data_IF_875258866722
#
_entry.id   IF_875258866722
#
_cell.length_a   1.000
_cell.length_b   1.000
_cell.length_c   1.000
_cell.angle_alpha   90.00
_cell.angle_beta   90.00
_cell.angle_gamma   90.00
#
_symmetry.space_group_name_H-M   'P 1'
#
loop_
_entity.id
_entity.type
_entity.pdbx_description
1 polymer ?
#
# COMPACT_ATOMS: atom_id res chain seq x y z
N UNK A 1 21.12 -19.72 1.65
CA UNK A 1 20.20 -19.00 1.67
C UNK A 1 18.76 -19.87 1.32
N UNK A 2 18.36 -20.33 2.25
CA UNK A 2 17.04 -20.02 1.45
C UNK A 2 16.04 -19.12 1.44
N UNK A 3 15.33 -19.06 -0.21
CA UNK A 3 14.92 -17.35 -0.31
C UNK A 3 13.35 -17.33 0.54
N UNK A 4 12.78 -16.91 0.20
CA UNK A 4 11.20 -16.27 0.40
C UNK A 4 10.44 -17.40 -0.19
N UNK A 5 9.81 -18.13 0.04
CA UNK A 5 8.80 -19.41 -0.70
C UNK A 5 7.30 -18.87 -1.08
N UNK A 6 7.06 -17.57 -0.76
CA UNK A 6 6.23 -16.81 -1.52
C UNK A 6 6.09 -16.03 -3.26
N UNK A 7 5.65 -15.79 -3.80
CA UNK A 7 5.98 -15.29 -5.51
C UNK A 7 6.04 -14.00 -5.09
N UNK A 8 7.57 -13.86 -4.80
CA UNK A 8 7.77 -11.96 -5.09
C UNK A 8 7.11 -10.98 -6.15
N UNK A 9 6.91 -12.02 -7.18
CA UNK A 9 6.33 -11.05 -8.43
C UNK A 9 5.08 -11.08 -8.34
N UNK A 10 3.90 -11.65 -8.08
CA UNK A 10 2.62 -11.67 -7.73
C UNK A 10 2.11 -10.37 -7.33
N UNK A 11 1.18 -9.39 -8.18
CA UNK A 11 0.34 -8.63 -7.83
C UNK A 11 0.08 -8.55 -6.89
N UNK A 12 -0.42 -7.51 -6.34
CA UNK A 12 -1.48 -7.35 -4.81
C UNK A 12 -2.55 -6.49 -5.06
N UNK A 13 -3.85 -7.52 -4.83
CA UNK A 13 -4.74 -6.68 -5.52
C UNK A 13 -5.18 -6.13 -6.83
N UNK A 14 -4.47 -6.76 -7.69
CA UNK A 14 -4.20 -6.36 -9.75
C UNK A 14 -3.62 -5.38 -9.77
N UNK A 15 -3.09 -4.62 -8.48
CA UNK A 15 -2.16 -3.60 -8.73
C UNK A 15 -0.93 -3.69 -9.10
N UNK A 16 0.12 -2.49 -9.71
CA UNK A 16 1.18 -2.98 -10.42
C UNK A 16 2.03 -3.05 -9.18
N UNK A 17 1.72 -2.81 -7.92
CA UNK A 17 2.53 -3.19 -6.72
C UNK A 17 2.98 -4.88 -6.37
N UNK A 18 4.15 -5.30 -6.08
CA UNK A 18 4.21 -6.59 -6.11
C UNK A 18 4.25 -7.32 -4.58
N UNK A 19 4.67 -8.27 -4.31
CA UNK A 19 5.03 -8.56 -2.77
C UNK A 19 6.51 -8.66 -2.84
N UNK A 20 6.88 -8.70 -3.74
CA UNK A 20 8.70 -8.37 -3.57
C UNK A 20 9.27 -6.87 -3.29
N UNK A 21 7.65 -6.04 -4.08
CA UNK A 21 8.14 -4.69 -3.24
C UNK A 21 7.54 -4.50 -2.04
N UNK A 22 6.64 -4.78 -1.59
CA UNK A 22 6.23 -4.93 -0.37
C UNK A 22 7.07 -5.36 0.78
N UNK A 23 7.97 -6.48 0.27
CA UNK A 23 8.74 -6.76 1.89
C UNK A 23 9.93 -5.94 1.89
N UNK A 24 10.41 -5.93 0.44
CA UNK A 24 11.72 -4.99 0.44
C UNK A 24 11.35 -3.71 1.67
N UNK A 25 10.23 -3.44 1.48
CA UNK A 25 9.99 -2.19 1.52
C UNK A 25 10.05 -2.09 3.24
N UNK A 26 9.39 -3.43 3.65
CA UNK A 26 9.27 -3.41 5.10
C UNK A 26 10.57 -3.89 5.36
N UNK A 27 11.58 -4.70 4.61
CA UNK A 27 13.02 -4.79 5.26
C UNK A 27 14.06 -3.73 4.99
N UNK A 28 13.89 -2.69 3.99
CA UNK A 28 14.19 -1.16 4.60
C UNK A 28 13.87 -0.79 5.90
N UNK A 29 12.61 -0.36 6.46
CA UNK A 29 11.82 0.85 6.96
C UNK A 29 11.34 0.05 7.91
N UNK A 30 11.33 -0.88 7.95
CA UNK A 30 10.29 -1.96 9.68
C UNK A 30 11.60 -2.87 10.47
N UNK A 31 11.85 -2.41 11.91
CA UNK A 31 12.92 -2.69 12.48
C UNK A 31 11.89 -4.11 12.89
N UNK A 32 11.04 -4.34 13.41
CA UNK A 32 10.32 -5.74 13.78
C UNK A 32 10.25 -6.50 12.63
N UNK A 33 9.82 -5.90 11.46
CA UNK A 33 9.92 -7.14 9.81
C UNK A 33 11.48 -6.83 10.38
N UNK A 34 12.07 -6.32 10.39
CA UNK A 34 13.62 -6.76 9.90
C UNK A 34 14.18 -7.77 11.12
N UNK A 35 13.68 -7.92 12.64
CA UNK A 35 13.99 -8.71 13.55
C UNK A 35 13.14 -9.88 12.97
N UNK A 36 12.12 -10.17 12.79
CA UNK A 36 11.31 -11.51 12.55
C UNK A 36 12.20 -11.70 11.15
N UNK A 37 12.18 -11.01 10.10
CA UNK A 37 12.89 -11.95 8.79
C UNK A 37 14.38 -12.47 9.32
N UNK A 38 14.88 -11.73 9.72
CA UNK A 38 16.20 -11.68 9.98
C UNK A 38 16.45 -13.31 10.38
N UNK A 39 15.81 -14.53 10.90
CA UNK A 39 15.82 -15.21 11.25
C UNK A 39 14.57 -16.60 10.52
N UNK A 40 13.44 -15.89 9.95
CA UNK A 40 12.24 -16.84 9.04
C UNK A 40 12.08 -16.27 8.52
N UNK A 41 11.75 -16.86 7.36
CA UNK A 41 11.04 -17.09 5.79
C UNK A 41 9.80 -16.63 5.82
N UNK A 42 9.37 -15.88 4.76
CA UNK A 42 7.61 -15.73 4.51
C UNK A 42 7.50 -16.96 3.82
N UNK A 43 6.49 -17.67 4.63
CA UNK A 43 6.03 -18.78 4.00
C UNK A 43 4.58 -18.97 3.13
N UNK A 44 3.71 -17.88 3.75
CA UNK A 44 2.59 -17.35 3.21
C UNK A 44 2.46 -16.21 3.20
N UNK A 45 1.86 -15.60 2.20
CA UNK A 45 1.23 -13.78 1.99
C UNK A 45 -0.03 -13.95 1.73
N UNK A 46 -1.06 -13.11 2.16
CA UNK A 46 -2.19 -12.36 1.92
C UNK A 46 -2.57 -11.59 1.82
N UNK A 47 -3.77 -10.79 0.84
CA UNK A 47 -3.87 -9.21 0.82
C UNK A 47 -5.46 -9.20 0.79
N UNK A 48 -6.07 -8.81 1.50
CA UNK A 48 -7.42 -8.77 1.78
C UNK A 48 -7.58 -6.99 1.27
N UNK A 49 -9.15 -6.74 0.82
CA UNK A 49 -9.70 -5.19 0.90
C UNK A 49 -9.90 -4.99 2.24
N UNK A 50 -9.59 -3.94 3.14
CA UNK A 50 -10.10 -3.98 4.09
C UNK A 50 -11.33 -2.59 3.71
N UNK A 51 -11.10 -1.70 3.10
CA UNK A 51 -11.83 -0.71 2.61
C UNK A 51 -13.50 -0.43 2.82
N UNK A 52 -13.99 -1.76 2.84
CA UNK A 52 -15.57 -1.88 2.55
C UNK A 52 -15.86 -1.05 1.55
N UNK A 53 -15.52 -0.57 1.03
CA UNK A 53 -15.79 0.29 -0.43
C UNK A 53 -16.40 1.43 -0.17
N UNK A 54 -16.38 1.92 1.68
CA UNK A 54 -15.76 3.35 2.07
C UNK A 54 -14.90 4.33 1.50
N UNK A 55 -14.06 3.54 0.79
CA UNK A 55 -12.68 4.21 0.24
C UNK A 55 -13.23 4.68 -0.82
N UNK A 56 -13.91 6.40 -1.01
CA UNK A 56 -14.17 6.74 -2.49
C UNK A 56 -12.82 7.09 -3.27
N UNK A 57 -11.86 7.03 -2.84
CA UNK A 57 -10.62 7.58 -3.19
C UNK A 57 -9.08 7.00 -3.12
N UNK A 58 -9.50 5.64 -2.50
CA UNK A 58 -8.32 5.31 -1.71
C UNK A 58 -8.80 3.49 -1.73
N UNK A 59 -8.15 2.22 -2.09
CA UNK A 59 -8.19 1.39 -1.19
C UNK A 59 -7.16 0.57 -0.53
N UNK A 60 -7.73 0.12 0.97
CA UNK A 60 -6.91 -0.23 1.74
C UNK A 60 -6.73 -1.70 2.34
N UNK A 61 -5.39 -2.20 1.84
CA UNK A 61 -5.52 -3.83 1.48
C UNK A 61 -5.23 -3.94 2.64
N UNK A 62 -5.32 -5.17 3.46
CA UNK A 62 -4.72 -5.54 5.07
C UNK A 62 -3.47 -6.83 3.91
N UNK A 63 -2.46 -6.77 4.31
CA UNK A 63 -1.59 -7.63 4.40
C UNK A 63 -0.81 -8.44 5.15
N UNK A 64 -1.25 -9.92 5.04
CA UNK A 64 -0.91 -10.94 5.98
C UNK A 64 0.65 -11.22 5.70
N UNK A 65 1.18 -11.68 6.62
CA UNK A 65 2.49 -12.59 6.54
C UNK A 65 2.31 -13.98 7.57
N UNK A 66 2.86 -14.75 6.76
CA UNK A 66 3.51 -16.07 7.72
C UNK A 66 4.29 -16.35 7.67
N UNK A 67 4.93 -17.04 8.97
CA UNK A 67 6.85 -17.45 8.53
C UNK A 67 6.67 -18.74 8.61
N UNK A 68 8.13 -18.96 8.30
CA UNK A 68 8.13 -20.90 8.38
C UNK A 68 8.13 -21.23 9.64
N UNK A 69 8.47 -20.62 10.35
CA UNK A 69 8.56 -20.99 11.76
C UNK A 69 7.57 -20.81 12.86
N UNK A 70 6.50 -19.89 12.77
CA UNK A 70 5.13 -19.79 12.86
C UNK A 70 4.35 -20.89 13.21
N UNK A 71 4.06 -21.47 14.20
CA UNK A 71 3.26 -22.65 15.29
C UNK A 71 2.34 -22.82 14.84
N UNK A 72 1.12 -22.14 14.47
CA UNK A 72 0.41 -21.92 13.95
C UNK A 72 0.17 -20.66 12.81
N UNK A 73 -1.38 -20.59 12.31
CA UNK A 73 -1.48 -20.02 11.15
C UNK A 73 -2.24 -18.42 11.79
N UNK A 74 -1.89 -17.96 13.27
CA UNK A 74 -2.56 -16.99 14.40
C UNK A 74 -1.01 -16.06 14.26
N UNK A 75 0.14 -16.76 14.33
CA UNK A 75 1.28 -15.92 14.07
C UNK A 75 1.54 -15.15 13.03
N UNK A 76 0.93 -14.32 13.01
CA UNK A 76 1.16 -13.62 11.45
C UNK A 76 1.74 -11.91 11.83
N UNK A 77 2.01 -12.01 10.70
CA UNK A 77 2.76 -9.73 10.93
C UNK A 77 1.76 -9.56 9.60
N UNK A 78 1.28 -8.53 10.63
CA UNK A 78 -0.11 -7.60 9.31
C UNK A 78 0.73 -6.28 8.95
N UNK A 79 0.36 -5.62 7.98
CA UNK A 79 0.79 -4.28 7.79
C UNK A 79 -0.47 -4.01 6.73
N UNK A 80 -0.77 -2.66 6.39
CA UNK A 80 -1.57 -2.33 5.85
C UNK A 80 -0.99 -1.44 4.73
N UNK A 81 -1.45 -1.92 2.94
CA UNK A 81 -1.42 -1.21 1.97
C UNK A 81 -2.02 -0.44 1.60
N UNK A 82 -1.86 1.22 1.51
CA UNK A 82 -3.29 2.19 0.98
C UNK A 82 -2.72 2.55 -0.44
N UNK A 83 -3.58 2.15 -1.40
CA UNK A 83 -3.57 2.43 -2.96
C UNK A 83 -4.41 3.64 -3.08
N UNK A 84 -3.75 4.80 -3.17
CA UNK A 84 -4.85 5.79 -4.09
C UNK A 84 -5.57 5.44 -5.24
N UNK A 85 -6.92 5.44 -5.83
CA UNK A 85 -7.58 4.74 -6.38
C UNK A 85 -8.59 6.36 -7.11
N UNK A 86 -8.24 5.75 -8.49
CA UNK A 86 -9.92 6.61 -8.79
C UNK A 86 -9.97 4.98 -9.68
N UNK A 87 -10.56 4.19 -9.62
CA UNK A 87 -10.72 3.18 -10.16
C UNK A 87 -12.90 3.52 -9.82
N UNK A 88 -13.07 3.91 -8.68
CA UNK A 88 -14.57 4.06 -8.61
C UNK A 88 -15.12 5.47 -9.47
N UNK A 89 -14.14 6.34 -9.74
CA UNK A 89 -14.71 7.78 -10.95
C UNK A 89 -14.25 6.87 -12.11
N UNK A 90 -12.98 6.31 -12.52
CA UNK A 90 -13.42 5.49 -13.73
C UNK A 90 -14.95 5.14 -13.83
N UNK A 91 -15.26 3.97 -13.43
CA UNK A 91 -16.52 3.21 -13.51
C UNK A 91 -17.68 4.27 -13.78
N UNK A 92 -17.75 5.17 -12.63
CA UNK A 92 -18.98 6.28 -12.43
C UNK A 92 -18.82 7.19 -13.60
N UNK A 93 -17.72 7.21 -14.61
CA UNK A 93 -17.82 8.49 -15.83
C UNK A 93 -17.36 7.84 -17.41
N UNK A 94 -17.25 6.27 -17.00
CA UNK A 94 -17.29 5.48 -18.38
C UNK A 94 -18.99 5.66 -18.82
N UNK A 95 -19.62 6.17 -18.42
CA UNK A 95 -20.94 6.66 -18.88
C UNK A 95 -20.96 8.41 -19.49
N UNK A 96 -20.06 8.53 -19.70
CA UNK A 96 -20.39 10.21 -19.97
C UNK A 96 -19.42 10.35 -20.87
N UNK A 97 -19.74 11.27 -21.89
CA UNK A 97 -18.66 11.47 -23.48
C UNK A 97 -17.52 12.97 -22.74
N UNK A 98 -17.48 12.55 -21.41
CA UNK A 98 -16.18 13.93 -21.13
C UNK A 98 -15.01 13.28 -21.36
N UNK A 99 -14.58 15.02 -22.21
CA UNK A 99 -13.28 15.23 -22.37
C UNK A 99 -12.38 14.65 -21.32
N UNK A 100 -11.24 13.78 -22.05
CA UNK A 100 -10.32 12.85 -21.08
C UNK A 100 -9.61 14.11 -20.27
N UNK A 101 -8.93 15.50 -20.49
CA UNK A 101 -8.46 16.34 -20.19
C UNK A 101 -9.58 17.11 -19.08
N UNK A 102 -10.34 17.18 -19.32
CA UNK A 102 -11.15 17.65 -18.23
C UNK A 102 -11.78 16.95 -16.75
N UNK A 103 -11.48 15.31 -17.32
CA UNK A 103 -11.68 14.46 -16.20
C UNK A 103 -10.55 14.38 -15.76
N UNK A 104 -8.89 14.68 -15.94
CA UNK A 104 -7.82 14.93 -15.51
C UNK A 104 -7.88 15.96 -14.81
N UNK A 105 -8.20 16.99 -14.71
CA UNK A 105 -8.37 18.37 -13.98
C UNK A 105 -9.08 18.30 -12.88
N UNK A 106 -10.42 17.68 -13.19
CA UNK A 106 -11.38 18.31 -12.33
C UNK A 106 -11.65 17.00 -11.65
N UNK A 107 -11.02 15.75 -11.45
CA UNK A 107 -11.32 14.99 -10.71
C UNK A 107 -10.03 14.28 -10.26
N UNK A 108 -9.37 13.97 -11.42
CA UNK A 108 -8.18 12.89 -10.77
C UNK A 108 -6.73 14.22 -10.31
N UNK A 109 -6.45 14.87 -10.74
CA UNK A 109 -5.40 16.22 -9.87
C UNK A 109 -5.80 16.45 -8.79
N UNK A 110 -6.87 17.09 -8.13
CA UNK A 110 -7.10 16.85 -7.07
C UNK A 110 -7.02 15.88 -5.59
N UNK A 111 -7.09 14.36 -6.29
CA UNK A 111 -6.77 13.41 -5.54
C UNK A 111 -5.23 12.90 -5.47
N UNK A 112 -4.77 13.66 -6.63
CA UNK A 112 -3.09 13.71 -6.46
C UNK A 112 -2.46 14.68 -5.87
N UNK A 113 -3.27 15.46 -5.59
CA UNK A 113 -2.78 16.88 -4.72
C UNK A 113 -2.91 16.36 -3.14
N UNK A 114 -4.33 16.05 -3.00
CA UNK A 114 -3.86 15.47 -1.83
C UNK A 114 -3.64 14.06 -1.01
N UNK A 115 -3.33 13.04 -1.64
CA UNK A 115 -2.13 12.33 -1.73
C UNK A 115 -0.71 12.25 -1.55
N UNK A 116 -0.37 13.55 -2.14
CA UNK A 116 0.67 14.31 -1.71
C UNK A 116 1.11 15.13 -0.68
N UNK A 117 0.19 15.92 -0.23
CA UNK A 117 -0.16 16.40 0.36
C UNK A 117 -0.15 15.34 1.96
N UNK A 118 -0.66 14.07 2.03
CA UNK A 118 -0.34 13.79 2.75
C UNK A 118 0.88 12.49 2.77
N UNK A 119 1.35 12.18 2.18
CA UNK A 119 2.56 11.49 1.73
C UNK A 119 3.90 12.49 2.27
N UNK A 120 3.46 14.38 1.92
CA UNK A 120 4.20 15.15 3.17
C UNK A 120 4.18 15.13 4.62
N UNK A 121 2.59 14.99 5.14
CA UNK A 121 2.45 14.87 6.26
C UNK A 121 3.31 13.96 6.81
N UNK A 122 2.85 12.59 6.50
CA UNK A 122 3.88 11.67 7.17
C UNK A 122 5.22 11.92 7.17
N UNK A 123 5.40 11.96 6.15
CA UNK A 123 7.38 12.19 5.72
C UNK A 123 8.13 13.26 6.61
N UNK A 124 7.52 14.67 7.17
CA UNK A 124 8.09 15.60 7.58
C UNK A 124 7.44 16.23 8.76
N UNK A 125 5.48 15.77 8.82
CA UNK A 125 5.40 16.67 9.99
C UNK A 125 5.23 15.29 11.43
N UNK A 126 4.39 14.74 10.48
CA UNK A 126 4.32 13.17 11.63
C UNK A 126 5.21 12.92 12.50
N UNK A 127 6.66 12.70 12.14
CA UNK A 127 7.61 12.13 13.15
C UNK A 127 8.06 13.67 14.31
N UNK A 128 7.46 14.76 13.96
CA UNK A 128 7.97 15.84 15.05
C UNK A 128 6.43 15.77 16.46
N UNK A 129 5.36 15.31 16.14
CA UNK A 129 4.38 15.02 16.24
C UNK A 129 4.33 14.91 17.61
N UNK A 130 4.10 15.05 19.09
CA UNK A 130 3.58 14.36 20.28
C UNK A 130 1.96 14.02 20.16
N UNK A 131 1.68 13.69 18.75
CA UNK A 131 -0.06 13.00 18.89
C UNK A 131 0.16 11.05 18.28
N UNK A 132 -0.70 10.22 18.73
CA UNK A 132 -0.43 9.13 17.81
C UNK A 132 -0.46 9.01 16.57
N UNK A 133 0.01 8.78 15.69
CA UNK A 133 -0.13 8.65 14.03
C UNK A 133 0.36 7.30 13.43
N UNK A 134 0.04 7.01 12.84
CA UNK A 134 0.70 5.63 11.84
C UNK A 134 1.59 5.58 11.80
N UNK A 135 1.89 4.61 12.04
CA UNK A 135 3.83 4.48 11.53
C UNK A 135 3.75 4.00 10.31
N UNK A 136 3.88 5.29 9.07
CA UNK A 136 4.48 4.73 7.18
C UNK A 136 6.05 4.77 7.46
N UNK A 137 6.12 3.54 6.93
CA UNK A 137 7.15 2.75 6.37
C UNK A 137 8.27 3.19 5.19
N UNK A 138 7.80 3.50 3.65
CA UNK A 138 7.31 4.14 2.73
C UNK A 138 6.09 4.60 2.24
N UNK A 139 6.14 5.69 1.40
CA UNK A 139 5.92 6.14 0.19
C UNK A 139 6.02 6.19 -1.11
N UNK A 140 5.25 6.43 -2.43
CA UNK A 140 5.48 6.75 -3.26
C UNK A 140 4.55 7.61 -3.88
N UNK A 141 5.08 8.54 -4.56
CA UNK A 141 4.35 9.60 -5.44
C UNK A 141 3.77 8.88 -6.83
N UNK A 142 2.64 10.45 -6.71
CA UNK A 142 1.90 9.66 -8.06
C UNK A 142 2.44 10.25 -9.33
N UNK A 143 2.92 9.59 -10.12
CA UNK A 143 3.40 10.38 -11.61
C UNK A 143 1.92 9.73 -12.66
N UNK A 144 0.92 10.60 -12.88
CA UNK A 144 0.10 10.18 -14.11
C UNK A 144 -0.23 9.34 -14.69
N UNK A 145 -0.74 9.44 -15.56
CA UNK A 145 -1.69 8.28 -16.02
C UNK A 145 -0.93 6.61 -16.45
N UNK A 146 0.48 6.33 -16.53
CA UNK A 146 0.79 5.33 -17.44
C UNK A 146 2.00 4.70 -15.98
N UNK A 147 2.91 5.28 -14.69
CA UNK A 147 3.67 4.39 -14.30
C UNK A 147 3.77 4.89 -13.06
N UNK A 148 3.66 3.49 -12.25
CA UNK A 148 3.73 3.39 -10.50
C UNK A 148 2.75 4.16 -9.51
N UNK A 149 1.97 3.34 -9.30
CA UNK A 149 0.52 3.13 -8.14
C UNK A 149 1.31 3.48 -6.90
N UNK A 150 0.95 4.21 -5.76
CA UNK A 150 1.29 5.01 -4.66
C UNK A 150 0.89 3.80 -3.98
N UNK A 151 1.82 3.34 -2.57
CA UNK A 151 1.30 3.44 -1.51
C UNK A 151 1.71 3.56 -0.49
N UNK A 152 1.18 3.18 0.59
CA UNK A 152 1.49 3.92 2.08
C UNK A 152 1.63 2.45 2.48
N UNK A 153 2.59 1.83 2.61
CA UNK A 153 2.82 0.91 4.31
C UNK A 153 2.55 1.29 5.24
N UNK A 154 1.47 1.06 6.28
CA UNK A 154 1.07 1.42 7.67
C UNK A 154 1.42 0.53 8.51
N UNK A 155 1.93 0.36 9.98
CA UNK A 155 1.39 -0.66 10.48
C UNK A 155 0.14 0.29 11.92
N UNK A 156 -1.10 -0.67 12.41
CA UNK A 156 -2.12 -0.34 13.32
C UNK A 156 -1.25 -0.81 14.56
#
# INVERSE_FOLDING_TARGET
MVADVVDLTQSISGHTITVGWLLESLRENDKIFQTLHGQRFVKKFDAIDVSGGHGIMSEIIRCTLLFTDSIDETDVYTTILKIPGTAALFKANSTSENNDDELMQKMIKPIIDVHRAECKFYNSLAPILDVPVPKVYKTLDWIGRKAKMDAFIWRI
#
